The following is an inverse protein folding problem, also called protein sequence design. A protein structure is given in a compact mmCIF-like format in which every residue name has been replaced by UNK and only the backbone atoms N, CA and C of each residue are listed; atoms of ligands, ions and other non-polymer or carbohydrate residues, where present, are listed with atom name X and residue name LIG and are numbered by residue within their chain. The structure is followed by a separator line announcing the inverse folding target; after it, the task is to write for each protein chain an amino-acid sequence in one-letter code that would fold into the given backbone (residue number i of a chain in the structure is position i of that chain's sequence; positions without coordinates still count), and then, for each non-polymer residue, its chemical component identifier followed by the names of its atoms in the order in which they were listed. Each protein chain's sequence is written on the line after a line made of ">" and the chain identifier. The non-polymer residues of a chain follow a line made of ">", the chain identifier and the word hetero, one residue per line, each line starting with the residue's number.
data_IF_316440984765
#
_entry.id   IF_316440984765
#
_cell.length_a   1.000
_cell.length_b   1.000
_cell.length_c   1.000
_cell.angle_alpha   90.00
_cell.angle_beta   90.00
_cell.angle_gamma   90.00
#
_symmetry.space_group_name_H-M   'P 1'
#
loop_
_entity.id
_entity.type
_entity.pdbx_description
1 polymer ?
#
# COMPACT_ATOMS: atom_id res chain seq x y z
N UNK A 1 -15.21 -0.34 -15.32
CA UNK A 1 -14.51 -1.43 -14.74
C UNK A 1 -13.15 -0.92 -15.73
N UNK A 2 -12.02 -0.46 -14.70
CA UNK A 2 -10.62 -0.46 -14.88
C UNK A 2 -9.84 -1.73 -15.62
N UNK A 3 -8.56 -1.23 -16.38
CA UNK A 3 -8.71 -2.56 -17.24
C UNK A 3 -7.72 -3.81 -16.45
N UNK A 4 -7.66 -4.87 -16.80
CA UNK A 4 -6.96 -5.72 -16.14
C UNK A 4 -5.73 -5.43 -16.23
N UNK A 5 -4.40 -5.23 -15.45
CA UNK A 5 -3.31 -4.95 -15.93
C UNK A 5 -2.58 -6.21 -14.36
N UNK A 6 -1.71 -6.79 -15.09
CA UNK A 6 -1.06 -8.34 -14.16
C UNK A 6 0.04 -7.23 -13.50
N UNK A 7 0.52 -6.08 -13.23
CA UNK A 7 1.69 -5.70 -12.67
C UNK A 7 1.22 -4.61 -11.45
N UNK A 8 -0.42 -4.12 -11.78
CA UNK A 8 -0.70 -3.25 -11.25
C UNK A 8 -2.19 -3.75 -10.42
N UNK A 9 -3.48 -4.14 -11.07
CA UNK A 9 -4.40 -4.16 -10.88
C UNK A 9 -4.85 -5.00 -11.79
N UNK A 10 -5.75 -6.33 -11.23
CA UNK A 10 -6.57 -7.43 -11.58
C UNK A 10 -8.07 -7.40 -10.62
N UNK A 11 -9.03 -7.75 -11.46
CA UNK A 11 -10.51 -7.79 -10.75
C UNK A 11 -10.57 -9.18 -10.83
N UNK A 12 -11.91 -9.46 -9.86
CA UNK A 12 -12.31 -10.27 -8.99
C UNK A 12 -12.33 -11.56 -10.31
N UNK A 13 -12.89 -11.54 -11.33
CA UNK A 13 -13.43 -12.03 -12.71
C UNK A 13 -11.56 -12.66 -13.22
N UNK A 14 -11.31 -11.89 -12.99
CA UNK A 14 -8.95 -11.83 -13.65
C UNK A 14 -9.01 -13.28 -12.77
N UNK A 15 -8.66 -12.65 -11.74
CA UNK A 15 -8.56 -13.77 -10.90
C UNK A 15 -9.14 -15.54 -10.65
N UNK A 16 -10.64 -14.83 -10.73
CA UNK A 16 -10.89 -16.22 -10.46
C UNK A 16 -10.70 -17.34 -11.95
N UNK A 17 -10.82 -16.46 -13.66
CA UNK A 17 -10.15 -17.26 -14.22
C UNK A 17 -8.46 -17.97 -14.01
N UNK A 18 -7.91 -17.34 -13.33
CA UNK A 18 -6.19 -17.75 -13.31
C UNK A 18 -6.44 -18.40 -11.88
N UNK A 19 -6.84 -18.55 -11.03
CA UNK A 19 -6.90 -18.82 -9.40
C UNK A 19 -6.16 -20.36 -9.47
N UNK A 20 -6.33 -21.67 -10.50
CA UNK A 20 -5.63 -22.25 -10.54
C UNK A 20 -4.52 -22.60 -11.34
N UNK A 21 -3.91 -21.87 -11.91
CA UNK A 21 -2.76 -21.66 -12.50
C UNK A 21 -1.31 -21.69 -11.57
N UNK A 22 -0.90 -22.78 -11.91
CA UNK A 22 0.44 -23.45 -11.08
C UNK A 22 1.81 -22.13 -10.44
N UNK A 23 1.83 -21.39 -11.07
CA UNK A 23 2.71 -20.02 -11.30
C UNK A 23 2.04 -18.91 -10.54
N UNK A 24 0.33 -18.82 -10.09
CA UNK A 24 -0.10 -17.89 -9.69
C UNK A 24 0.04 -18.12 -8.01
N UNK A 25 0.25 -16.88 -7.52
CA UNK A 25 -0.03 -17.32 -5.53
C UNK A 25 -0.38 -15.76 -5.32
N UNK A 26 -1.61 -16.23 -4.43
CA UNK A 26 -2.57 -15.51 -3.96
C UNK A 26 -2.15 -14.90 -2.53
N UNK A 27 -1.59 -14.03 -1.72
CA UNK A 27 -1.58 -13.45 -0.53
C UNK A 27 -2.80 -12.62 -0.45
N UNK A 28 -2.70 -13.02 0.71
CA UNK A 28 -3.77 -11.78 2.11
C UNK A 28 -3.13 -10.79 2.62
N UNK A 29 -3.34 -9.84 2.20
CA UNK A 29 -2.34 -9.03 3.30
C UNK A 29 -3.13 -7.40 3.92
N UNK A 30 -3.69 -8.35 4.60
CA UNK A 30 -4.94 -8.28 5.58
C UNK A 30 -4.22 -6.98 6.50
N UNK A 31 -4.29 -6.30 7.11
CA UNK A 31 -4.35 -5.57 8.55
C UNK A 31 -5.09 -4.29 8.93
N UNK A 32 -5.37 -4.08 10.22
CA UNK A 32 -5.83 -3.16 11.03
C UNK A 32 -5.38 -2.18 11.42
N UNK A 33 -5.99 -0.94 12.09
CA UNK A 33 -5.57 0.12 13.03
C UNK A 33 -4.91 -0.91 14.31
N UNK A 34 -4.38 -0.70 14.79
CA UNK A 34 -4.39 -0.68 16.43
C UNK A 34 -6.03 -0.45 17.38
N UNK A 35 -6.41 0.58 16.90
CA UNK A 35 -7.75 0.57 17.70
C UNK A 35 -9.15 -0.13 17.12
N UNK A 36 -8.85 -0.17 15.90
CA UNK A 36 -9.86 -1.84 15.60
C UNK A 36 -10.53 -2.72 16.09
N UNK A 37 -9.70 -3.14 17.15
CA UNK A 37 -9.97 -4.65 17.62
C UNK A 37 -10.41 -5.60 17.03
N UNK A 38 -9.06 -5.38 15.82
CA UNK A 38 -9.84 -7.21 14.78
C UNK A 38 -7.89 -7.82 14.97
N UNK A 39 -8.21 -8.85 14.40
CA UNK A 39 -7.08 -9.92 14.35
C UNK A 39 -7.16 -10.49 12.53
N UNK A 40 -6.61 -9.60 12.08
CA UNK A 40 -6.00 -10.30 10.52
C UNK A 40 -5.89 -11.53 10.41
N UNK A 41 -4.71 -12.02 10.99
CA UNK A 41 -4.56 -13.91 11.14
C UNK A 41 -5.66 -14.73 11.26
N UNK A 42 -6.64 -14.11 12.42
CA UNK A 42 -7.48 -14.78 12.85
C UNK A 42 -8.73 -14.43 11.68
N UNK A 43 -9.16 -13.66 11.34
CA UNK A 43 -10.33 -13.52 9.79
C UNK A 43 -9.38 -13.78 8.47
N UNK A 44 -8.35 -14.13 8.62
CA UNK A 44 -7.83 -15.08 7.34
C UNK A 44 -8.09 -16.41 7.40
N UNK A 45 -8.26 -17.31 8.86
CA UNK A 45 -7.97 -18.11 9.38
C UNK A 45 -9.63 -18.63 8.95
N UNK A 46 -10.63 -17.48 9.33
CA UNK A 46 -12.23 -17.84 8.95
C UNK A 46 -12.21 -18.04 7.62
N UNK A 47 -11.89 -17.27 6.73
CA UNK A 47 -12.52 -16.97 5.70
C UNK A 47 -10.72 -16.48 4.72
N UNK A 48 -10.86 -17.19 3.59
CA UNK A 48 -9.56 -16.29 2.72
C UNK A 48 -10.20 -16.89 1.24
N UNK A 49 -9.23 -15.97 -0.11
CA UNK A 49 -9.57 -16.63 -1.02
C UNK A 49 -8.89 -18.11 -1.17
N UNK A 50 -9.28 -18.86 -1.74
CA UNK A 50 -8.49 -20.18 -1.75
C UNK A 50 -7.43 -20.59 -2.23
N UNK A 51 -6.34 -21.21 -1.73
CA UNK A 51 -5.09 -21.05 -1.73
C UNK A 51 -4.38 -19.82 -1.43
N UNK A 52 -4.89 -18.90 -0.99
CA UNK A 52 -3.83 -17.23 -0.08
C UNK A 52 -3.17 -18.33 0.58
N UNK A 53 -2.34 -17.17 0.74
CA UNK A 53 -1.24 -17.21 2.01
C UNK A 53 -1.27 -15.58 2.72
N UNK A 54 -1.31 -16.04 4.21
CA UNK A 54 -1.55 -14.61 4.90
C UNK A 54 0.13 -14.06 4.87
N UNK A 55 0.19 -12.91 4.41
CA UNK A 55 1.52 -12.07 4.16
C UNK A 55 1.62 -11.24 5.66
N UNK A 56 2.11 -11.46 6.68
CA UNK A 56 2.07 -10.71 7.54
C UNK A 56 2.69 -9.36 7.84
N UNK A 57 2.20 -7.91 7.60
CA UNK A 57 2.75 -6.63 6.96
C UNK A 57 3.63 -6.45 8.27
N UNK A 58 3.22 -6.37 9.71
CA UNK A 58 3.77 -6.07 10.94
C UNK A 58 5.18 -7.08 10.78
N UNK A 59 5.17 -8.31 11.01
CA UNK A 59 6.54 -9.60 10.96
C UNK A 59 7.23 -9.35 9.91
N UNK A 60 6.68 -8.75 8.62
CA UNK A 60 7.52 -8.41 7.07
C UNK A 60 7.94 -7.05 7.01
N UNK A 61 8.71 -6.54 8.38
CA UNK A 61 8.91 -5.06 8.20
C UNK A 61 10.61 -5.45 9.42
N UNK A 62 10.76 -3.84 9.34
CA UNK A 62 12.23 -3.75 9.92
C UNK A 62 11.89 -3.52 11.57
N UNK A 63 11.90 -4.71 12.15
CA UNK A 63 12.10 -4.88 14.02
C UNK A 63 13.45 -3.96 14.70
N UNK A 64 14.25 -3.51 13.47
CA UNK A 64 15.04 -2.79 14.38
C UNK A 64 14.94 -0.96 14.24
N UNK A 65 14.18 -0.82 13.71
CA UNK A 65 13.08 0.15 13.50
C UNK A 65 12.39 0.62 14.68
N UNK A 66 12.13 1.52 15.40
CA UNK A 66 10.70 2.00 16.00
C UNK A 66 9.82 2.48 15.59
N UNK A 67 10.09 3.01 14.49
CA UNK A 67 9.21 3.12 13.36
C UNK A 67 8.22 1.40 13.05
N UNK A 68 6.95 1.79 12.82
CA UNK A 68 5.84 0.75 12.16
C UNK A 68 5.89 0.32 10.58
N UNK A 69 5.69 -0.70 10.08
CA UNK A 69 5.92 -0.85 8.49
C UNK A 69 7.33 -0.74 7.76
N UNK A 70 8.61 -0.09 8.25
CA UNK A 70 9.65 -0.03 7.74
C UNK A 70 10.11 -1.27 6.73
N UNK A 71 10.68 -0.64 5.57
CA UNK A 71 10.62 -1.31 4.33
C UNK A 71 11.81 -2.81 5.62
N UNK A 72 11.53 -4.04 5.39
CA UNK A 72 12.29 -5.05 5.72
C UNK A 72 13.37 -4.76 5.31
N UNK A 73 14.61 -5.63 5.83
CA UNK A 73 16.20 -5.96 5.37
C UNK A 73 16.07 -6.84 4.14
N UNK A 74 16.87 -7.06 3.11
CA UNK A 74 16.35 -7.47 2.11
C UNK A 74 16.47 -9.64 2.21
N UNK A 75 17.47 -9.65 3.02
CA UNK A 75 17.28 -10.78 3.98
C UNK A 75 15.99 -11.34 4.52
N UNK A 76 15.45 -10.73 5.40
CA UNK A 76 13.97 -10.95 5.91
C UNK A 76 13.02 -11.08 5.02
N UNK A 77 13.44 -10.27 3.96
CA UNK A 77 12.41 -10.30 3.23
C UNK A 77 12.28 -11.35 2.27
N UNK A 78 13.07 -12.11 1.92
CA UNK A 78 13.45 -12.95 0.78
C UNK A 78 13.21 -14.42 2.07
N UNK A 79 13.86 -14.24 3.03
CA UNK A 79 13.32 -15.44 3.93
C UNK A 79 11.96 -15.26 4.15
N UNK A 80 10.93 -14.58 3.85
CA UNK A 80 9.46 -14.75 4.82
C UNK A 80 8.64 -14.86 3.64
N UNK A 81 9.08 -14.35 1.94
CA UNK A 81 8.84 -14.44 1.09
C UNK A 81 8.91 -16.01 0.42
N UNK A 82 9.77 -16.45 0.51
CA UNK A 82 10.25 -18.20 0.31
C UNK A 82 9.42 -18.78 0.83
N UNK A 83 9.24 -18.44 2.16
CA UNK A 83 8.30 -19.48 3.52
C UNK A 83 6.91 -19.59 3.21
N UNK A 84 6.22 -18.07 2.57
CA UNK A 84 5.11 -18.25 1.58
C UNK A 84 5.30 -19.46 0.49
N UNK A 85 6.26 -19.84 0.21
CA UNK A 85 5.97 -20.10 -1.29
C UNK A 85 5.69 -19.47 -2.41
N UNK A 86 7.11 -17.89 -2.17
CA UNK A 86 6.41 -17.56 -3.31
C UNK A 86 8.17 -17.01 -3.67
N UNK A 87 8.35 -17.05 -4.87
CA UNK A 87 9.68 -16.95 -5.65
C UNK A 87 9.73 -16.51 -7.17
N UNK A 88 10.62 -16.27 -7.38
CA UNK A 88 10.77 -16.12 -8.98
C UNK A 88 10.05 -17.12 -9.97
N UNK A 89 9.65 -16.12 -10.69
CA UNK A 89 8.73 -16.60 -12.32
C UNK A 89 7.02 -16.82 -11.59
N UNK A 90 6.94 -16.77 -10.50
CA UNK A 90 5.28 -16.49 -9.86
C UNK A 90 4.58 -15.48 -10.28
N UNK A 91 3.44 -14.88 -10.83
CA UNK A 91 2.52 -13.93 -10.61
C UNK A 91 2.03 -13.78 -9.33
N UNK A 92 2.32 -12.86 -8.90
CA UNK A 92 1.14 -12.94 -7.32
C UNK A 92 0.04 -11.48 -7.70
N UNK A 93 -1.15 -12.40 -6.94
CA UNK A 93 -2.08 -11.36 -6.97
C UNK A 93 -2.10 -10.99 -4.85
N UNK A 94 -2.19 -9.37 -4.39
CA UNK A 94 -2.20 -9.43 -3.56
C UNK A 94 -3.90 -8.58 -3.12
N UNK A 95 -4.32 -9.42 -1.70
CA UNK A 95 -5.64 -8.30 -1.41
C UNK A 95 -5.71 -8.33 -0.24
N UNK A 96 -6.81 -7.70 0.45
CA UNK A 96 -7.06 -7.31 1.92
C UNK A 96 -8.54 -7.70 2.17
N UNK A 97 -9.35 -7.50 3.36
CA UNK A 97 -10.00 -8.03 3.73
C UNK A 97 -10.49 -6.58 3.69
N UNK A 98 -10.02 -5.24 3.86
CA UNK A 98 -10.85 -3.53 3.44
C UNK A 98 -11.61 -3.43 2.39
N UNK A 99 -10.80 -4.56 1.16
CA UNK A 99 -11.51 -4.09 -0.25
C UNK A 99 -9.67 -3.35 -0.90
N UNK A 100 -9.64 -2.12 -0.69
CA UNK A 100 -7.92 -1.55 -0.94
C UNK A 100 -7.50 -0.65 0.23
N UNK A 101 -6.74 -1.74 1.04
CA UNK A 101 -6.00 -0.84 1.95
C UNK A 101 -4.37 -0.86 2.12
N UNK A 102 -4.47 -2.23 2.85
CA UNK A 102 -3.11 -2.61 2.91
C UNK A 102 -2.17 -3.37 1.94
N UNK A 103 -3.49 -4.03 1.22
CA UNK A 103 -2.84 -4.81 -0.50
C UNK A 103 -1.52 -4.38 -1.34
N UNK A 104 -2.03 -3.03 -1.08
CA UNK A 104 -1.18 -2.04 -2.25
C UNK A 104 -0.03 -1.52 -1.24
N UNK A 105 0.55 -2.00 -0.29
CA UNK A 105 1.95 -1.39 0.31
C UNK A 105 2.52 -3.09 0.24
N UNK A 106 1.85 -3.91 -0.04
CA UNK A 106 2.74 -5.00 -0.45
C UNK A 106 2.83 -5.60 -1.80
N UNK A 107 2.05 -5.04 -2.69
CA UNK A 107 2.06 -4.72 -3.53
C UNK A 107 3.54 -3.30 -4.10
N UNK A 108 3.60 -2.73 -3.39
CA UNK A 108 4.80 -1.86 -3.83
C UNK A 108 6.02 -2.44 -2.71
N UNK A 109 6.20 -2.80 -1.55
CA UNK A 109 7.16 -3.69 -1.62
C UNK A 109 7.88 -4.81 -2.36
N UNK A 110 7.04 -5.30 -2.59
CA UNK A 110 7.26 -6.29 -4.06
C UNK A 110 8.22 -5.85 -5.20
N UNK A 111 7.26 -4.38 -6.15
CA UNK A 111 8.32 -3.93 -7.16
C UNK A 111 9.62 -2.87 -6.54
N UNK A 112 9.36 -2.84 -5.15
CA UNK A 112 10.58 -2.30 -4.66
C UNK A 112 11.69 -2.96 -4.73
N UNK A 113 11.31 -4.41 -4.32
CA UNK A 113 12.26 -5.63 -3.54
C UNK A 113 12.89 -6.51 -5.73
N UNK A 114 12.07 -5.63 -6.25
CA UNK A 114 12.35 -5.64 -7.92
C UNK A 114 11.47 -6.66 -8.44
N UNK A 115 10.42 -7.36 -7.61
CA UNK A 115 9.43 -8.31 -8.74
C UNK A 115 8.14 -7.85 -9.19
N UNK A 116 8.52 -7.17 -10.07
CA UNK A 116 7.05 -6.77 -11.05
C UNK A 116 5.95 -7.45 -11.31
N UNK A 117 5.92 -9.06 -11.41
CA UNK A 117 4.64 -9.58 -11.78
C UNK A 117 3.68 -9.75 -10.51
N UNK A 118 3.40 -8.76 -10.33
CA UNK A 118 2.12 -8.36 -8.98
C UNK A 118 0.99 -7.56 -9.06
N UNK A 119 0.28 -7.76 -8.81
CA UNK A 119 -1.01 -7.19 -8.76
C UNK A 119 -2.14 -7.14 -7.56
N UNK A 120 -2.68 -5.57 -7.24
CA UNK A 120 -3.96 -5.87 -6.16
C UNK A 120 -4.79 -6.51 -7.30
N UNK A 121 -5.62 -7.40 -5.87
CA UNK A 121 -7.09 -7.85 -6.21
C UNK A 121 -7.94 -6.13 -6.34
N UNK A 122 -8.32 -5.84 -7.42
CA UNK A 122 -9.25 -4.54 -7.33
C UNK A 122 -11.08 -4.97 -6.74
N UNK A 123 -10.94 -4.57 -5.51
CA UNK A 123 -12.28 -4.00 -4.51
C UNK A 123 -11.53 -5.47 -3.60
N UNK A 124 -10.89 -6.15 -3.47
CA UNK A 124 -9.91 -7.24 -2.18
C UNK A 124 -10.87 -8.22 -2.39
N UNK A 125 -10.92 -8.89 -1.15
CA UNK A 125 -12.04 -9.90 -0.07
C UNK A 125 -13.37 -9.51 -0.32
N UNK A 126 -14.26 -8.19 0.39
CA UNK A 126 -15.42 -8.33 -0.25
C UNK A 126 -15.64 -8.16 -1.88
N UNK A 127 -15.31 -7.74 -2.16
CA UNK A 127 -15.83 -7.68 -3.45
C UNK A 127 -15.43 -9.23 -4.27
N UNK A 128 -14.78 -10.19 -3.96
CA UNK A 128 -14.52 -10.92 -4.24
C UNK A 128 -15.83 -12.22 -3.91
N UNK A 129 -16.02 -11.72 -2.36
CA UNK A 129 -17.23 -12.45 -1.91
C UNK A 129 -18.65 -12.12 -2.66
N UNK A 130 -18.93 -10.45 -2.94
CA UNK A 130 -19.84 -9.72 -3.76
C UNK A 130 -20.22 -10.51 -4.94
N UNK A 131 -19.49 -10.77 -5.65
CA UNK A 131 -19.21 -11.80 -6.29
C UNK A 131 -19.80 -13.19 -6.79
N UNK A 132 -19.82 -13.24 -5.54
CA UNK A 132 -20.47 -14.92 -5.56
C UNK A 132 -19.34 -15.89 -5.89
N UNK A 133 -17.94 -15.41 -5.33
CA UNK A 133 -16.62 -16.27 -5.82
C UNK A 133 -16.68 -17.19 -4.14
N UNK A 134 -16.17 -18.39 -4.42
CA UNK A 134 -15.74 -19.15 -2.98
C UNK A 134 -14.65 -19.03 -2.19
N UNK A 135 -15.06 -19.14 -0.96
CA UNK A 135 -13.81 -18.85 0.27
C UNK A 135 -13.51 -19.71 0.77
N UNK A 136 -12.17 -19.98 1.43
CA UNK A 136 -11.56 -21.23 2.54
C UNK A 136 -11.35 -20.92 3.25
N UNK A 137 -11.21 -22.05 4.39
CA UNK A 137 -10.83 -21.72 5.43
C UNK A 137 -9.61 -22.54 6.06
N UNK A 138 -8.79 -23.35 4.97
CA UNK A 138 -8.09 -24.25 4.40
C UNK A 138 -6.62 -23.62 4.48
N UNK A 139 -5.02 -23.95 5.47
CA UNK A 139 -4.08 -23.88 4.89
C UNK A 139 -3.45 -24.14 3.67
N UNK A 140 -2.99 -23.90 2.88
CA UNK A 140 -2.72 -23.83 1.32
C UNK A 140 -1.09 -25.15 1.75
N UNK A 141 -0.98 -25.77 0.89
CA UNK A 141 0.66 -26.59 1.06
C UNK A 141 1.41 -25.66 0.08
N UNK A 142 2.74 -25.21 1.21
CA UNK A 142 3.45 -24.52 0.81
C UNK A 142 4.91 -25.48 0.52
N UNK A 143 5.23 -25.09 -0.06
CA UNK A 143 6.89 -25.29 -0.77
C UNK A 143 7.76 -24.26 -0.95
N UNK A 144 9.25 -24.23 -0.22
CA UNK A 144 10.07 -22.83 -0.24
C UNK A 144 10.27 -22.67 -1.74
N UNK A 145 10.41 -21.55 -1.89
CA UNK A 145 10.92 -21.54 -3.71
C UNK A 145 12.05 -20.09 -3.13
N UNK A 146 13.10 -20.19 -4.46
CA UNK A 146 13.95 -18.99 -4.51
C UNK A 146 13.51 -18.12 -5.05
N UNK A 147 13.84 -17.24 -4.21
CA UNK A 147 13.86 -15.75 -4.31
C UNK A 147 14.59 -14.77 -5.00
N UNK A 148 14.80 -14.06 -5.83
CA UNK A 148 15.95 -12.90 -6.29
C UNK A 148 15.21 -11.15 -6.09
N UNK A 149 16.13 -10.54 -5.23
CA UNK A 149 15.81 -9.17 -4.83
C UNK A 149 16.90 -8.79 -5.78
N UNK A 150 16.13 -7.54 -6.14
CA UNK A 150 17.08 -6.26 -7.13
C UNK A 150 16.83 -5.08 -6.53
N UNK A 151 16.92 -4.69 -5.33
CA UNK A 151 16.53 -3.55 -4.53
C UNK A 151 16.74 -2.11 -5.50
N UNK A 152 15.43 -1.46 -5.60
CA UNK A 152 14.80 0.23 -6.49
C UNK A 152 14.50 0.84 -4.90
N UNK A 153 15.89 1.52 -4.95
CA UNK A 153 15.88 2.46 -3.86
C UNK A 153 15.11 4.06 -4.30
N UNK A 154 15.37 4.43 -5.82
CA UNK A 154 14.43 5.63 -6.37
C UNK A 154 12.94 4.76 -5.57
N UNK A 155 12.16 4.05 -5.34
CA UNK A 155 11.08 3.90 -5.20
C UNK A 155 10.77 4.59 -3.75
N UNK A 156 11.85 4.57 -2.78
CA UNK A 156 11.56 5.17 -1.25
C UNK A 156 12.15 6.63 -1.02
N UNK A 157 11.97 7.06 0.17
CA UNK A 157 11.77 8.02 0.86
C UNK A 157 12.49 8.36 2.00
N UNK A 158 13.60 8.73 2.54
CA UNK A 158 13.64 9.02 3.94
C UNK A 158 13.19 10.10 3.98
N UNK A 159 13.40 10.33 5.22
CA UNK A 159 12.76 11.95 6.33
C UNK A 159 13.51 13.38 6.11
N UNK A 160 15.03 12.77 5.40
CA UNK A 160 15.90 14.11 5.03
C UNK A 160 15.61 14.39 3.40
N UNK A 161 15.05 13.14 2.91
CA UNK A 161 15.23 13.47 1.05
C UNK A 161 13.34 14.64 1.35
N UNK A 162 12.91 13.69 2.07
CA UNK A 162 11.23 14.57 2.23
C UNK A 162 11.38 15.54 2.39
N UNK A 163 12.18 16.15 3.97
CA UNK A 163 12.24 17.95 3.92
C UNK A 163 13.06 18.52 2.98
N UNK A 164 13.85 18.25 2.63
CA UNK A 164 14.90 18.48 1.62
C UNK A 164 13.89 19.17 -0.13
N UNK A 165 12.81 17.70 -0.01
CA UNK A 165 11.57 18.11 -1.29
C UNK A 165 10.74 19.31 -0.77
N UNK A 166 10.57 19.33 0.50
CA UNK A 166 9.45 20.13 1.06
C UNK A 166 9.69 21.85 0.71
N UNK A 167 11.07 21.74 1.52
CA UNK A 167 12.23 23.12 1.16
C UNK A 167 12.14 23.42 -0.05
N UNK A 168 12.63 22.61 -1.50
CA UNK A 168 13.09 23.01 -2.63
C UNK A 168 11.47 23.08 -3.21
N UNK A 169 10.17 22.57 -3.20
CA UNK A 169 8.84 22.43 -3.98
C UNK A 169 9.00 22.16 -5.18
N UNK A 170 10.22 20.82 -5.05
CA UNK A 170 10.42 20.49 -6.39
C UNK A 170 9.55 19.10 -6.43
N UNK A 171 9.09 18.57 -5.76
CA UNK A 171 8.14 17.60 -5.82
C UNK A 171 6.96 17.81 -4.68
N UNK A 172 6.01 17.22 -5.82
CA UNK A 172 4.36 17.08 -4.43
C UNK A 172 4.55 15.89 -3.78
N UNK A 173 4.44 16.37 -2.72
CA UNK A 173 4.42 15.50 -1.80
C UNK A 173 2.65 15.25 -0.97
N UNK A 174 2.38 14.40 -1.18
CA UNK A 174 0.41 14.13 -1.66
C UNK A 174 0.73 12.66 -0.21
N UNK A 175 -0.50 13.80 0.85
CA UNK A 175 -1.07 12.91 2.16
C UNK A 175 -2.16 11.85 1.77
N UNK A 176 -2.36 10.71 2.03
CA UNK A 176 -3.26 10.07 1.70
C UNK A 176 -4.14 10.05 3.25
N UNK A 177 -3.90 10.35 4.34
CA UNK A 177 -4.88 10.40 5.74
C UNK A 177 -5.68 11.18 5.23
N UNK A 178 -6.92 10.71 6.42
CA UNK A 178 -7.86 11.80 6.18
C UNK A 178 -8.33 13.09 6.54
N UNK A 179 -8.90 14.04 5.71
CA UNK A 179 -8.30 15.60 5.65
C UNK A 179 -8.49 16.42 7.35
N UNK A 180 -9.42 15.44 8.44
CA UNK A 180 -8.78 15.77 9.56
C UNK A 180 -8.10 15.90 10.43
N UNK A 181 -7.05 14.66 9.72
CA UNK A 181 -5.95 14.36 10.51
C UNK A 181 -4.72 14.96 9.96
N UNK A 182 -4.96 15.69 8.83
CA UNK A 182 -4.17 16.39 7.74
C UNK A 182 -4.10 17.60 8.30
N UNK A 183 -5.13 18.41 8.43
CA UNK A 183 -5.35 19.67 8.74
C UNK A 183 -5.12 19.82 10.27
N UNK A 184 -5.29 18.95 11.45
CA UNK A 184 -4.86 19.11 12.59
C UNK A 184 -6.25 19.06 13.64
N UNK A 185 -7.23 19.09 12.80
CA UNK A 185 -8.67 18.66 13.66
C UNK A 185 -9.15 17.42 14.31
N UNK A 186 -8.24 16.67 14.34
CA UNK A 186 -8.28 14.92 14.77
C UNK A 186 -6.66 14.56 14.94
N UNK A 187 -6.90 13.94 16.39
CA UNK A 187 -5.82 13.66 16.97
C UNK A 187 -5.35 12.09 15.68
N UNK A 188 -3.81 12.14 16.34
CA UNK A 188 -3.43 10.74 15.36
C UNK A 188 -3.70 9.25 16.25
N UNK A 189 -4.01 8.40 15.28
CA UNK A 189 -4.27 7.10 16.25
C UNK A 189 -2.91 6.38 17.18
N UNK A 190 -1.85 6.83 16.86
CA UNK A 190 -0.69 6.80 17.43
C UNK A 190 -0.69 8.11 18.56
N UNK A 191 -0.29 7.63 20.02
CA UNK A 191 -0.20 8.74 20.79
C UNK A 191 1.17 9.39 20.39
N UNK A 192 1.57 10.75 21.61
CA UNK A 192 2.91 11.23 21.19
C UNK A 192 3.14 11.64 19.78
N UNK A 193 2.25 11.94 18.59
CA UNK A 193 2.86 12.60 17.36
C UNK A 193 1.95 14.07 17.59
N UNK A 194 2.47 15.20 16.97
CA UNK A 194 2.10 16.55 16.31
C UNK A 194 0.55 15.96 15.37
N UNK A 195 -0.11 16.84 15.52
CA UNK A 195 -1.31 17.04 14.48
C UNK A 195 -1.00 18.11 13.40
N UNK A 196 -1.32 17.61 12.02
CA UNK A 196 -1.23 18.81 11.81
C UNK A 196 -0.30 17.83 9.96
N UNK A 197 0.44 18.09 9.28
CA UNK A 197 0.77 17.63 7.96
C UNK A 197 2.52 18.67 7.61
N UNK A 198 3.24 17.61 6.42
CA UNK A 198 4.24 18.46 5.87
C UNK A 198 4.13 19.58 5.49
N UNK A 199 4.56 20.47 5.71
CA UNK A 199 4.25 21.99 4.88
C UNK A 199 4.46 21.51 3.57
N UNK A 200 3.56 22.29 2.59
CA UNK A 200 3.19 22.50 1.17
C UNK A 200 2.76 21.08 0.18
N UNK A 201 2.66 20.09 1.29
CA UNK A 201 2.08 19.11 0.76
C UNK A 201 0.37 18.64 0.61
N UNK A 202 -0.30 18.64 -0.09
CA UNK A 202 -1.54 18.11 -1.15
C UNK A 202 -2.31 17.27 -0.08
N UNK A 203 -3.50 17.04 0.17
CA UNK A 203 -4.11 16.00 1.06
C UNK A 203 -4.76 15.26 -0.40
N UNK A 204 -4.64 14.57 -0.21
CA UNK A 204 -6.13 13.75 -1.01
C UNK A 204 -6.03 12.36 0.07
N UNK A 205 -7.29 11.87 0.66
CA UNK A 205 -7.53 10.84 1.21
C UNK A 205 -7.25 9.23 0.04
N UNK A 206 -6.97 8.59 0.45
CA UNK A 206 -6.64 7.32 0.02
C UNK A 206 -8.15 6.93 -0.64
N UNK A 207 -9.67 7.26 0.15
CA UNK A 207 -10.52 6.70 0.19
C UNK A 207 -11.24 7.68 -1.10
N UNK A 208 -10.44 8.70 -1.74
CA UNK A 208 -11.04 9.65 -2.59
C UNK A 208 -10.99 9.09 -4.37
N UNK A 209 -9.78 8.39 -4.18
CA UNK A 209 -9.24 7.23 -5.14
C UNK A 209 -10.19 6.07 -5.66
N UNK A 210 -11.35 5.55 -5.08
CA UNK A 210 -11.73 4.53 -4.84
C UNK A 210 -13.82 4.97 -4.65
N UNK A 211 -14.06 3.89 -4.95
CA UNK A 211 -15.46 3.48 -5.60
C UNK A 211 -16.26 3.35 -4.64
N UNK A 212 -17.68 3.29 -4.04
CA UNK A 212 -18.12 2.97 -3.00
C UNK A 212 -18.40 1.20 -2.88
N UNK A 213 -17.63 0.70 -3.72
CA UNK A 213 -17.38 -1.30 -3.78
C UNK A 213 -15.88 -1.35 -3.25
N UNK A 214 -15.34 0.05 -3.30
CA UNK A 214 -13.78 -0.10 -2.83
C UNK A 214 -12.87 -0.70 -3.65
N UNK A 215 -13.33 -0.67 -5.15
CA UNK A 215 -12.70 -0.87 -6.43
C UNK A 215 -11.45 0.18 -6.65
N UNK A 216 -10.72 0.44 -7.46
CA UNK A 216 -10.54 1.48 -7.66
C UNK A 216 -10.98 2.46 -8.84
N UNK A 217 -11.02 3.91 -9.06
CA UNK A 217 -11.63 4.73 -9.56
C UNK A 217 -10.87 4.57 -11.37
N UNK A 218 -11.53 4.66 -12.19
CA UNK A 218 -10.76 5.04 -13.44
C UNK A 218 -9.56 5.64 -14.10
N UNK A 219 -9.47 5.76 -14.48
CA UNK A 219 -7.20 6.44 -14.83
C UNK A 219 -8.15 8.07 -15.67
N UNK A 220 -9.06 8.05 -15.62
CA UNK A 220 -9.83 9.82 -16.21
C UNK A 220 -10.39 10.44 -14.28
N UNK A 221 -10.64 9.50 -13.59
CA UNK A 221 -11.44 10.21 -12.69
C UNK A 221 -10.25 9.74 -11.74
N UNK A 222 -9.24 9.13 -11.77
CA UNK A 222 -8.24 9.03 -10.45
C UNK A 222 -7.30 10.69 -11.38
N UNK A 223 -7.01 10.74 -12.44
CA UNK A 223 -6.28 11.93 -12.94
C UNK A 223 -7.18 12.96 -12.38
N UNK A 224 -8.61 13.09 -12.09
CA UNK A 224 -9.51 13.91 -11.62
C UNK A 224 -9.24 14.77 -10.22
N UNK A 225 -9.37 13.20 -9.75
CA UNK A 225 -8.46 13.32 -8.09
C UNK A 225 -7.70 14.01 -7.69
N UNK A 226 -6.16 13.67 -8.23
CA UNK A 226 -5.13 14.20 -8.09
C UNK A 226 -5.13 16.05 -8.62
N UNK A 227 -5.80 16.22 -9.98
CA UNK A 227 -6.09 17.45 -10.13
C UNK A 227 -7.23 18.28 -9.15
N UNK A 228 -7.97 17.77 -8.51
CA UNK A 228 -8.93 18.33 -7.24
C UNK A 228 -7.95 18.83 -6.15
N UNK A 229 -7.07 17.23 -5.58
CA UNK A 229 -6.42 18.05 -4.67
C UNK A 229 -5.38 18.80 -4.92
N UNK A 230 -4.97 19.45 -6.01
CA UNK A 230 -3.89 20.91 -6.40
C UNK A 230 -2.46 19.84 -6.68
N UNK A 231 -2.66 18.59 -7.10
CA UNK A 231 -1.44 17.93 -7.35
C UNK A 231 -1.10 18.49 -8.81
N UNK A 232 -0.27 18.78 -8.79
CA UNK A 232 0.85 19.18 -10.89
C UNK A 232 1.88 17.85 -10.70
N UNK A 233 0.97 17.26 -11.82
CA UNK A 233 0.98 15.54 -12.59
C UNK A 233 2.31 15.14 -12.63
N UNK A 234 2.85 17.00 -13.51
CA UNK A 234 4.14 17.07 -14.52
C UNK A 234 5.40 16.98 -13.55
N UNK A 235 5.25 17.06 -12.10
CA UNK A 235 6.16 16.97 -11.00
C UNK A 235 6.54 15.75 -10.61
N UNK A 236 7.46 15.37 -10.14
CA UNK A 236 7.53 13.79 -9.44
C UNK A 236 6.83 14.01 -8.63
N UNK A 237 6.47 13.03 -7.78
CA UNK A 237 5.44 12.41 -6.26
C UNK A 237 6.12 12.18 -5.49
N UNK A 238 5.53 12.25 -4.30
CA UNK A 238 6.26 11.56 -3.00
C UNK A 238 5.09 11.56 -2.10
N UNK A 239 4.91 10.11 -2.16
CA UNK A 239 3.09 9.30 -1.20
C UNK A 239 3.77 9.31 0.16
N UNK A 240 2.60 10.41 0.86
CA UNK A 240 3.01 9.68 2.54
C UNK A 240 1.33 9.34 3.30
N UNK A 241 1.59 9.12 4.58
CA UNK A 241 0.45 8.61 5.01
C UNK A 241 0.34 9.02 6.60
N UNK A 242 0.08 7.98 7.48
CA UNK A 242 0.50 7.60 8.61
C UNK A 242 1.22 6.90 9.23
N UNK A 243 1.74 5.73 8.50
CA UNK A 243 3.06 4.73 8.41
C UNK A 243 3.38 4.02 7.17
N UNK A 244 2.78 4.59 5.82
CA UNK A 244 3.04 4.57 4.43
C UNK A 244 2.59 3.17 4.16
N UNK A 245 1.32 2.80 4.87
CA UNK A 245 0.59 1.69 4.49
C UNK A 245 -0.83 2.11 3.11
N UNK A 246 -1.51 3.38 3.70
CA UNK A 246 -2.53 3.57 2.33
C UNK A 246 -2.17 5.14 1.35
N UNK A 247 -0.83 4.86 2.09
CA UNK A 247 -0.09 6.35 0.47
C UNK A 247 0.62 5.04 -0.76
N UNK A 248 0.81 3.99 -0.34
CA UNK A 248 0.94 2.56 -1.42
C UNK A 248 -0.56 2.76 -2.29
N UNK A 249 -1.62 3.28 -1.81
CA UNK A 249 -2.69 3.40 -2.78
C UNK A 249 -2.63 4.09 -3.49
N UNK A 250 -1.90 5.11 -3.30
CA UNK A 250 -2.26 6.65 -4.09
C UNK A 250 -0.79 6.15 -4.83
N UNK A 251 0.54 5.65 -4.52
CA UNK A 251 1.38 5.13 -5.50
C UNK A 251 0.67 4.11 -6.29
N UNK A 252 -0.46 3.24 -6.18
CA UNK A 252 -0.92 2.72 -7.36
C UNK A 252 -1.35 3.33 -8.12
N UNK A 253 -2.33 4.10 -7.45
CA UNK A 253 -3.36 4.97 -8.12
C UNK A 253 -2.41 5.99 -9.73
N UNK A 254 -1.54 6.42 -8.76
CA UNK A 254 -0.40 7.14 -9.92
C UNK A 254 0.37 6.40 -11.09
N UNK A 255 0.05 5.11 -10.60
CA UNK A 255 1.02 3.98 -11.49
C UNK A 255 0.06 3.74 -12.13
N UNK A 256 -1.25 3.64 -12.24
CA UNK A 256 -2.37 3.18 -13.01
C UNK A 256 -3.10 4.38 -14.38
N UNK A 257 -2.37 5.34 -13.86
CA UNK A 257 -2.64 6.98 -14.42
C UNK A 257 -1.52 7.06 -15.73
N UNK A 258 -0.07 6.25 -15.53
CA UNK A 258 0.93 6.44 -16.46
C UNK A 258 1.75 7.39 -15.52
N UNK A 259 1.74 7.83 -14.41
CA UNK A 259 2.71 8.22 -13.36
C UNK A 259 3.76 7.38 -12.75
N UNK A 260 4.66 7.14 -13.21
CA UNK A 260 6.25 6.58 -12.91
C UNK A 260 7.00 6.98 -12.08
N UNK A 261 7.09 8.35 -11.79
CA UNK A 261 8.10 8.81 -11.14
C UNK A 261 7.54 9.74 -10.00
N UNK A 262 7.64 8.33 -8.92
CA UNK A 262 6.81 8.81 -7.92
C UNK A 262 7.91 7.80 -6.61
N UNK A 263 7.79 8.22 -5.49
CA UNK A 263 8.21 7.19 -4.36
C UNK A 263 7.29 7.74 -3.35
N UNK A 264 7.59 6.10 -2.54
CA UNK A 264 7.07 6.52 -0.64
C UNK A 264 7.76 7.15 0.01
N UNK A 265 6.86 7.94 0.73
CA UNK A 265 7.58 8.00 2.19
C UNK A 265 7.30 6.73 3.05
N UNK A 266 8.43 6.30 3.59
CA UNK A 266 8.52 5.50 4.14
C UNK A 266 7.91 5.82 6.09
N UNK A 267 8.65 6.57 6.57
CA UNK A 267 7.99 7.09 7.75
C UNK A 267 6.96 7.17 8.41
N UNK A 268 7.11 8.17 6.80
CA UNK A 268 5.54 8.56 7.20
C UNK A 268 5.33 9.83 8.14
N UNK A 269 3.84 9.89 8.21
CA UNK A 269 3.96 10.46 9.64
C UNK A 269 4.08 10.92 10.54
N UNK A 270 4.19 9.05 10.95
CA UNK A 270 4.69 8.29 12.27
C UNK A 270 6.46 9.19 12.91
N UNK A 271 7.19 9.24 11.45
CA UNK A 271 8.29 9.35 11.82
C UNK A 271 8.36 11.36 11.80
N UNK A 272 7.93 11.88 10.98
CA UNK A 272 7.37 13.42 10.52
C UNK A 272 7.20 14.02 11.97
N UNK A 273 6.13 13.48 12.35
CA UNK A 273 5.86 13.82 13.71
C UNK A 273 5.94 14.07 14.75
N UNK A 274 7.51 13.01 15.01
CA UNK A 274 7.76 12.71 16.12
C UNK A 274 9.32 14.03 16.45
N UNK A 275 9.73 14.09 15.14
CA UNK A 275 10.60 14.96 15.20
C UNK A 275 10.43 16.81 15.36
N UNK A 276 10.89 17.32 16.49
CA UNK A 276 10.61 18.39 17.25
C UNK A 276 11.06 19.47 15.99
N UNK A 277 12.04 19.24 15.27
CA UNK A 277 12.72 20.29 14.62
C UNK A 277 12.14 20.54 13.41
N UNK A 278 11.49 19.70 12.55
CA UNK A 278 10.63 19.23 11.44
C UNK A 278 9.34 20.75 11.43
N UNK A 279 9.53 21.30 10.47
CA UNK A 279 8.26 22.09 10.79
C UNK A 279 6.80 21.45 10.38
N UNK A 280 5.73 21.85 10.88
CA UNK A 280 4.70 21.13 10.31
C UNK A 280 3.58 22.39 10.48
N UNK A 281 2.90 22.18 9.69
CA UNK A 281 1.56 23.20 8.98
C UNK A 281 0.31 22.11 9.34
N UNK A 282 -0.60 23.27 9.82
CA UNK A 282 -2.18 22.64 9.97
C UNK A 282 -2.95 23.55 9.48
N UNK A 283 -4.62 23.33 8.91
CA UNK A 283 -5.34 23.68 8.01
C UNK A 283 -5.50 23.34 6.83
N UNK A 284 -5.90 23.63 5.89
CA UNK A 284 -5.82 23.33 4.11
C UNK A 284 -4.59 23.93 3.59
N UNK A 285 -3.88 23.51 2.95
CA UNK A 285 -2.56 23.58 2.46
C UNK A 285 -2.51 24.63 0.92
#
# INVERSE_FOLDING_TARGET
>A
MAQDDPKTLVSTQWLKNNLKHPDLRVLDASWHLPNEDRNAFAEFEKSHIPGARFFDIDDISDHRSSLPHMVPPVEKFMSRVRALGVGDGHQIVVYDSKGLFSAARVWWLFRMMGHDAIAVLDGGLPKWIADGNPVDTGAPIIRDRHMTVQLRPHMVRDVTQVAHAAKLRNHEIIDARAAARFRGDAPEPRQGLRTGHIPGSKNLPFTQVLNGDHTLKTTDELSEEFRKAGVDLSKPAITTCGSGVTAAVLSLALERIGKTDHALYDGSWTEWGQFPTLNVATGDS
#
